data_IF_567400221197
#
_entry.id   IF_567400221197
#
_cell.length_a   1.000
_cell.length_b   1.000
_cell.length_c   1.000
_cell.angle_alpha   90.00
_cell.angle_beta   90.00
_cell.angle_gamma   90.00
#
_symmetry.space_group_name_H-M   'P 1'
#
loop_
_entity.id
_entity.type
_entity.pdbx_description
1 polymer ?
#
# COMPACT_ATOMS: atom_id res chain seq x y z
N UNK A 1 30.07 15.29 4.64
CA UNK A 1 29.38 14.75 5.79
C UNK A 1 28.15 13.72 5.71
N UNK A 2 27.13 13.99 4.37
CA UNK A 2 26.51 12.34 4.05
C UNK A 2 26.90 10.95 4.18
N UNK A 3 28.38 10.62 3.60
CA UNK A 3 29.06 9.52 3.35
C UNK A 3 29.45 9.43 4.90
N UNK A 4 29.58 10.17 6.26
CA UNK A 4 30.21 10.05 7.45
C UNK A 4 28.97 9.31 8.07
N UNK A 5 27.88 10.02 8.03
CA UNK A 5 26.44 9.61 8.70
C UNK A 5 26.17 8.08 8.54
N UNK A 6 25.93 8.39 7.23
CA UNK A 6 25.83 7.12 6.30
C UNK A 6 27.15 5.55 6.85
N UNK A 7 28.20 6.01 7.12
CA UNK A 7 29.17 5.00 7.38
C UNK A 7 29.02 4.78 8.85
N UNK A 8 28.66 5.50 9.85
CA UNK A 8 28.08 4.91 11.01
C UNK A 8 26.94 4.42 11.29
N UNK A 9 26.22 4.65 10.34
CA UNK A 9 24.40 3.80 9.81
C UNK A 9 25.01 2.43 9.85
N UNK A 10 25.89 2.11 8.54
CA UNK A 10 26.30 0.83 8.57
C UNK A 10 27.16 0.33 9.68
N UNK A 11 27.89 0.90 10.02
CA UNK A 11 28.99 0.13 11.18
C UNK A 11 27.86 0.07 12.80
N UNK A 12 27.04 1.13 12.77
CA UNK A 12 25.97 0.47 13.50
C UNK A 12 25.05 -0.87 13.35
N UNK A 13 24.72 -1.16 12.24
CA UNK A 13 23.88 -2.18 11.43
C UNK A 13 25.11 -3.21 11.75
N UNK A 14 26.25 -3.70 11.11
CA UNK A 14 27.13 -4.31 11.23
C UNK A 14 27.32 -4.83 13.25
N UNK A 15 28.01 -4.25 13.69
CA UNK A 15 27.58 -4.20 15.36
C UNK A 15 26.74 -4.58 15.83
N UNK A 16 25.49 -4.44 15.57
CA UNK A 16 24.15 -5.04 16.31
C UNK A 16 24.11 -6.83 15.50
N UNK A 17 24.35 -6.80 14.40
CA UNK A 17 24.44 -8.44 13.75
C UNK A 17 25.14 -9.14 14.69
N UNK A 18 26.51 -8.66 14.89
CA UNK A 18 27.36 -9.51 15.81
C UNK A 18 27.27 -9.52 17.28
N UNK A 19 26.51 -8.66 17.44
CA UNK A 19 25.93 -8.56 19.05
C UNK A 19 24.98 -9.58 19.10
N UNK A 20 23.91 -9.72 18.61
CA UNK A 20 22.77 -11.27 17.60
C UNK A 20 23.72 -12.11 17.89
N UNK A 21 24.70 -12.41 17.34
CA UNK A 21 25.29 -13.52 17.32
C UNK A 21 26.11 -14.02 18.42
N UNK A 22 27.09 -13.19 18.37
CA UNK A 22 27.84 -13.72 20.16
C UNK A 22 26.89 -13.57 21.17
N UNK A 23 25.52 -12.67 21.49
CA UNK A 23 24.66 -13.30 22.46
C UNK A 23 24.05 -14.49 22.19
N UNK A 24 23.53 -14.58 20.61
CA UNK A 24 23.61 -16.42 20.79
C UNK A 24 24.21 -17.15 21.41
N UNK A 25 26.06 -17.03 20.87
CA UNK A 25 27.08 -18.07 21.44
C UNK A 25 27.34 -18.35 22.93
N UNK A 26 27.56 -17.16 23.12
CA UNK A 26 27.38 -16.79 24.41
C UNK A 26 26.08 -15.90 25.47
N UNK A 27 25.50 -17.26 25.92
CA UNK A 27 24.08 -17.02 26.51
C UNK A 27 24.76 -16.59 28.42
N UNK A 28 26.19 -16.97 28.56
CA UNK A 28 26.30 -16.21 30.17
C UNK A 28 26.79 -15.26 30.30
N UNK A 29 27.51 -14.70 29.20
CA UNK A 29 28.05 -12.93 29.45
C UNK A 29 27.25 -12.18 29.86
N UNK A 30 27.91 -11.39 31.05
CA UNK A 30 27.61 -10.59 31.82
C UNK A 30 27.96 -9.46 31.73
N UNK A 31 28.69 -9.17 30.76
CA UNK A 31 29.16 -8.11 30.11
C UNK A 31 29.87 -8.01 28.74
N UNK A 32 29.47 -6.68 28.04
CA UNK A 32 30.01 -5.85 26.91
C UNK A 32 31.15 -6.72 26.26
N UNK A 33 32.15 -6.62 27.35
CA UNK A 33 33.45 -7.12 26.93
C UNK A 33 33.88 -8.55 26.43
N UNK A 34 32.80 -8.88 27.70
CA UNK A 34 32.76 -10.54 27.30
C UNK A 34 32.16 -10.86 25.92
N UNK A 35 31.12 -10.12 25.68
CA UNK A 35 30.63 -10.55 24.05
C UNK A 35 31.27 -9.80 22.95
N UNK A 36 32.25 -9.04 23.38
CA UNK A 36 33.14 -7.89 22.43
C UNK A 36 34.45 -8.81 22.14
N UNK A 37 34.69 -10.17 22.71
CA UNK A 37 36.04 -10.72 22.75
C UNK A 37 36.20 -11.17 21.12
N UNK A 38 34.97 -11.91 20.60
CA UNK A 38 35.35 -12.26 19.49
C UNK A 38 35.23 -11.12 18.27
N UNK A 39 34.80 -9.71 18.50
CA UNK A 39 34.63 -8.68 17.67
C UNK A 39 35.88 -8.35 16.96
N UNK A 40 35.81 -8.23 15.64
CA UNK A 40 36.40 -7.54 14.76
C UNK A 40 37.34 -5.99 15.66
N UNK A 41 38.20 -5.69 15.56
CA UNK A 41 38.96 -4.50 16.23
C UNK A 41 38.30 -2.90 15.34
N UNK A 42 37.88 -3.00 14.70
CA UNK A 42 36.65 -1.76 13.99
C UNK A 42 35.64 -2.05 14.95
N UNK A 43 35.01 -2.70 15.20
CA UNK A 43 33.13 -2.84 15.60
C UNK A 43 34.04 -2.97 17.44
N UNK A 44 34.76 -3.27 17.65
CA UNK A 44 35.19 -2.97 19.52
C UNK A 44 35.53 -1.35 19.62
N UNK A 45 36.10 -0.77 18.56
CA UNK A 45 36.62 0.49 18.85
C UNK A 45 35.23 1.39 18.33
N UNK A 46 34.07 0.78 17.73
CA UNK A 46 32.53 1.49 17.56
C UNK A 46 32.12 1.46 18.70
N UNK A 47 31.59 0.74 19.17
CA UNK A 47 31.22 0.71 20.52
C UNK A 47 31.52 1.47 21.75
N UNK A 48 32.86 1.45 21.78
CA UNK A 48 33.43 2.99 22.86
C UNK A 48 33.33 4.28 21.92
N UNK A 49 32.74 4.69 20.86
CA UNK A 49 32.87 5.85 20.37
C UNK A 49 31.21 6.36 20.06
N UNK A 50 30.51 5.48 20.16
CA UNK A 50 28.86 5.05 19.78
C UNK A 50 27.85 4.79 20.86
N UNK A 51 26.94 5.95 21.33
CA UNK A 51 26.48 5.85 22.16
C UNK A 51 25.59 4.95 22.25
N UNK A 52 24.37 5.07 21.15
CA UNK A 52 23.57 4.10 20.84
C UNK A 52 23.63 2.80 20.91
N UNK A 53 24.53 2.28 20.23
CA UNK A 53 25.55 0.79 20.16
C UNK A 53 25.82 0.63 21.54
N UNK A 54 26.38 1.50 22.52
CA UNK A 54 26.45 0.99 23.52
C UNK A 54 25.37 0.84 24.66
N UNK A 55 24.36 1.51 24.68
CA UNK A 55 23.01 1.88 24.98
C UNK A 55 22.29 0.47 24.77
N UNK A 56 22.06 -0.19 23.26
CA UNK A 56 21.50 -1.08 22.59
C UNK A 56 22.45 -3.05 23.26
N UNK A 57 23.72 -2.71 23.75
CA UNK A 57 24.83 -3.73 24.25
C UNK A 57 24.09 -3.52 25.79
N UNK A 58 24.14 -2.75 26.18
CA UNK A 58 23.89 -2.58 27.89
C UNK A 58 22.30 -3.04 27.96
N UNK A 59 21.39 -2.51 27.18
CA UNK A 59 19.60 -3.12 27.01
C UNK A 59 19.50 -4.81 27.13
N UNK A 60 20.51 -4.89 26.19
CA UNK A 60 20.42 -6.22 25.41
C UNK A 60 20.82 -7.38 27.06
N UNK A 61 22.19 -6.84 27.80
CA UNK A 61 22.63 -7.74 28.74
C UNK A 61 21.32 -7.15 30.33
N UNK A 62 20.58 -6.41 29.84
CA UNK A 62 19.90 -5.92 31.20
C UNK A 62 18.78 -6.87 30.65
N UNK A 63 17.98 -7.03 29.50
CA UNK A 63 16.85 -7.74 29.35
C UNK A 63 16.90 -9.28 29.50
N UNK A 64 18.52 -9.89 29.20
CA UNK A 64 18.84 -10.81 29.55
C UNK A 64 18.99 -11.28 31.33
N UNK A 65 19.23 -10.58 31.68
CA UNK A 65 19.08 -10.17 33.29
C UNK A 65 17.82 -10.10 33.85
N UNK A 66 17.09 -9.59 33.12
CA UNK A 66 15.63 -10.38 33.73
C UNK A 66 14.76 -11.64 33.06
N UNK A 67 15.33 -12.04 32.12
CA UNK A 67 15.10 -13.35 31.73
C UNK A 67 15.98 -14.60 31.90
N UNK A 68 17.52 -14.26 33.19
CA UNK A 68 17.74 -15.72 33.63
C UNK A 68 17.15 -16.06 34.52
N UNK A 69 16.06 -16.04 35.59
CA UNK A 69 15.34 -16.44 36.30
C UNK A 69 13.89 -17.04 35.86
N UNK A 70 14.07 -16.47 34.53
CA UNK A 70 12.84 -16.89 33.76
C UNK A 70 13.69 -18.41 33.58
N UNK A 71 13.63 -19.31 34.34
CA UNK A 71 13.75 -21.16 33.67
C UNK A 71 13.13 -21.99 32.58
N UNK A 72 13.87 -21.86 31.45
CA UNK A 72 12.81 -22.13 30.70
C UNK A 72 11.89 -23.38 30.86
N UNK A 73 10.62 -22.74 30.83
CA UNK A 73 9.95 -23.18 31.19
C UNK A 73 9.23 -24.34 30.30
N UNK A 74 10.62 -25.10 29.68
CA UNK A 74 10.57 -26.80 28.94
C UNK A 74 10.89 -27.97 30.00
N UNK A 75 11.30 -27.82 31.07
CA UNK A 75 11.24 -28.97 31.96
C UNK A 75 9.80 -28.78 32.88
N UNK A 76 8.58 -27.89 33.09
CA UNK A 76 7.04 -27.76 32.62
C UNK A 76 6.64 -27.61 32.04
N UNK A 77 7.05 -27.55 30.88
CA UNK A 77 6.12 -27.67 29.36
C UNK A 77 5.11 -29.01 29.82
N UNK A 78 4.41 -28.82 30.83
CA UNK A 78 3.04 -30.12 30.91
C UNK A 78 2.90 -30.48 29.88
N UNK A 79 2.83 -31.60 29.13
CA UNK A 79 1.99 -31.80 27.98
C UNK A 79 0.77 -31.63 27.34
N UNK A 80 -0.40 -31.43 28.20
CA UNK A 80 -1.75 -31.04 28.31
C UNK A 80 -1.53 -29.04 27.72
N UNK A 81 -0.68 -28.57 28.16
CA UNK A 81 -0.52 -26.96 27.64
C UNK A 81 -0.50 -26.98 26.09
N UNK A 82 0.75 -27.70 25.95
CA UNK A 82 1.75 -27.38 24.37
C UNK A 82 0.02 -27.84 23.30
N UNK A 83 -0.73 -29.15 24.10
CA UNK A 83 -1.29 -30.21 23.30
C UNK A 83 -2.63 -29.20 22.74
N UNK A 84 -3.24 -28.51 23.99
CA UNK A 84 -4.10 -27.83 24.14
C UNK A 84 -3.99 -25.94 23.14
N UNK A 85 -2.82 -25.73 23.27
CA UNK A 85 -2.34 -24.70 22.41
C UNK A 85 -2.45 -25.24 20.84
N UNK A 86 -1.78 -26.34 20.39
CA UNK A 86 -1.71 -26.83 19.22
C UNK A 86 -3.28 -27.18 18.60
N UNK A 87 -3.83 -27.98 19.87
CA UNK A 87 -4.93 -28.24 19.21
C UNK A 87 -6.20 -26.68 18.88
N UNK A 88 -5.85 -26.17 19.81
CA UNK A 88 -6.76 -24.29 19.23
C UNK A 88 -6.36 -23.85 18.43
N UNK A 89 -4.74 -23.81 17.71
CA UNK A 89 -4.15 -23.19 16.44
C UNK A 89 -5.04 -23.85 15.22
N UNK A 90 -4.66 -25.58 15.39
CA UNK A 90 -5.02 -25.91 14.62
C UNK A 90 -6.80 -25.96 14.28
N UNK A 91 -7.73 -25.65 15.16
CA UNK A 91 -9.27 -25.58 15.21
C UNK A 91 -9.41 -24.30 14.84
N UNK A 92 -8.56 -22.87 14.97
CA UNK A 92 -8.30 -21.62 14.13
C UNK A 92 -8.40 -21.64 13.36
N UNK A 93 -7.45 -22.57 12.34
CA UNK A 93 -6.58 -22.72 11.32
C UNK A 93 -7.80 -23.27 10.49
N UNK A 94 -8.23 -24.19 10.92
CA UNK A 94 -9.41 -24.84 10.05
C UNK A 94 -10.31 -23.92 9.83
N UNK A 95 -10.86 -22.77 10.21
CA UNK A 95 -11.90 -22.17 10.52
C UNK A 95 -11.41 -20.52 9.97
N UNK A 96 -10.31 -20.48 9.73
CA UNK A 96 -9.68 -19.77 8.87
C UNK A 96 -9.58 -20.44 7.03
N UNK A 97 -9.17 -21.49 7.24
CA UNK A 97 -9.29 -22.16 5.58
C UNK A 97 -10.54 -22.30 4.93
N UNK A 98 -11.24 -22.47 5.67
CA UNK A 98 -13.23 -22.53 5.49
C UNK A 98 -13.12 -20.90 4.93
N UNK A 99 -12.90 -20.17 5.53
CA UNK A 99 -13.18 -18.55 5.39
C UNK A 99 -12.70 -18.33 3.99
N UNK A 100 -11.41 -19.07 4.01
CA UNK A 100 -10.37 -18.60 3.16
C UNK A 100 -10.93 -19.17 1.51
N UNK A 101 -11.13 -20.81 1.52
CA UNK A 101 -11.85 -21.21 0.33
C UNK A 101 -13.24 -20.82 -0.23
N UNK A 102 -14.27 -19.96 0.77
CA UNK A 102 -15.36 -19.06 0.20
C UNK A 102 -14.65 -17.76 -0.55
N UNK A 103 -13.68 -17.22 -0.49
CA UNK A 103 -13.09 -16.23 -0.88
C UNK A 103 -12.45 -16.86 -2.41
N UNK A 104 -11.40 -18.14 -2.71
CA UNK A 104 -11.46 -18.56 -3.66
C UNK A 104 -11.79 -18.82 -4.99
N UNK A 105 -12.98 -18.72 -4.75
CA UNK A 105 -14.43 -19.17 -5.53
C UNK A 105 -14.50 -17.52 -6.60
N UNK A 106 -14.28 -16.68 -5.66
CA UNK A 106 -14.35 -15.09 -6.13
C UNK A 106 -13.71 -15.03 -7.21
N UNK A 107 -12.51 -15.32 -7.98
CA UNK A 107 -11.76 -14.73 -9.40
C UNK A 107 -12.24 -15.20 -10.30
N UNK A 108 -12.74 -16.49 -9.91
CA UNK A 108 -13.55 -17.09 -11.31
C UNK A 108 -14.93 -16.29 -11.87
N UNK A 109 -15.35 -15.80 -10.66
CA UNK A 109 -16.62 -15.10 -11.23
C UNK A 109 -16.34 -13.64 -11.77
N UNK A 110 -15.00 -13.15 -10.96
CA UNK A 110 -14.74 -11.40 -11.19
C UNK A 110 -14.25 -11.89 -13.21
N UNK A 111 -13.56 -12.97 -13.54
CA UNK A 111 -13.05 -13.12 -15.06
C UNK A 111 -14.01 -13.41 -15.33
N UNK A 112 -15.54 -13.88 -15.33
CA UNK A 112 -16.68 -14.00 -16.37
C UNK A 112 -17.35 -12.57 -16.59
N UNK A 113 -17.64 -12.27 -14.93
CA UNK A 113 -18.28 -10.66 -14.75
C UNK A 113 -17.24 -9.65 -15.94
N UNK A 114 -16.45 -9.59 -15.57
CA UNK A 114 -15.09 -8.67 -16.72
C UNK A 114 -15.65 -8.95 -18.43
N UNK A 115 -15.53 -10.59 -18.49
CA UNK A 115 -15.59 -10.72 -20.12
C UNK A 115 -17.22 -9.83 -20.54
N UNK A 116 -18.12 -10.71 -19.57
CA UNK A 116 -19.54 -9.83 -19.94
C UNK A 116 -19.36 -8.43 -19.90
N UNK A 117 -19.14 -7.68 -18.81
CA UNK A 117 -19.09 -6.61 -19.19
C UNK A 117 -18.22 -5.59 -20.59
N UNK A 118 -17.61 -6.35 -21.20
CA UNK A 118 -16.59 -5.51 -21.94
C UNK A 118 -18.03 -6.19 -23.12
N UNK A 119 -18.00 -7.24 -23.43
CA UNK A 119 -18.76 -7.70 -24.31
C UNK A 119 -19.93 -6.43 -24.11
N UNK A 120 -20.80 -6.13 -23.37
CA UNK A 120 -21.64 -5.69 -23.12
C UNK A 120 -21.67 -3.96 -23.54
N UNK A 121 -19.91 -3.55 -23.12
CA UNK A 121 -19.63 -2.29 -23.53
C UNK A 121 -19.43 -2.29 -25.10
N UNK A 122 -19.17 -3.07 -25.74
CA UNK A 122 -18.94 -3.38 -27.16
C UNK A 122 -20.54 -3.23 -28.10
N UNK A 123 -20.69 -3.94 -27.29
CA UNK A 123 -22.46 -3.98 -27.86
C UNK A 123 -23.05 -2.57 -27.63
N UNK A 124 -22.86 -1.87 -26.59
CA UNK A 124 -23.52 -0.20 -26.47
C UNK A 124 -22.64 0.55 -27.40
N UNK A 125 -21.33 0.26 -27.46
CA UNK A 125 -20.33 1.65 -28.27
C UNK A 125 -20.80 0.91 -29.55
N UNK A 126 -21.26 -0.07 -30.00
CA UNK A 126 -21.58 -0.39 -31.61
C UNK A 126 -23.14 0.01 -32.22
N UNK A 127 -24.13 -0.11 -30.65
CA UNK A 127 -25.15 0.55 -30.92
C UNK A 127 -25.42 2.29 -31.25
N UNK A 128 -24.27 2.70 -30.04
CA UNK A 128 -23.82 4.36 -30.22
C UNK A 128 -23.72 4.66 -31.27
N UNK A 129 -22.78 3.67 -32.18
CA UNK A 129 -21.76 4.28 -32.96
C UNK A 129 -23.44 4.25 -34.44
N UNK A 130 -23.93 3.33 -34.37
CA UNK A 130 -25.28 3.17 -35.38
C UNK A 130 -26.10 4.00 -34.97
N UNK A 131 -26.34 4.87 -33.88
CA UNK A 131 -27.37 5.88 -33.92
C UNK A 131 -26.80 6.89 -34.33
N UNK A 132 -27.06 7.50 -35.81
CA UNK A 132 -26.32 9.22 -36.21
C UNK A 132 -26.93 9.89 -34.89
N UNK A 133 -26.05 10.20 -34.15
CA UNK A 133 -26.62 11.84 -33.98
C UNK A 133 -26.70 12.83 -34.68
N UNK A 134 -28.05 13.48 -35.14
CA UNK A 134 -28.12 14.35 -36.16
C UNK A 134 -26.77 15.68 -35.68
N UNK A 135 -25.71 15.98 -36.16
CA UNK A 135 -24.81 16.73 -35.83
C UNK A 135 -25.51 18.11 -35.81
N UNK A 136 -25.31 18.85 -34.83
CA UNK A 136 -25.22 20.31 -34.57
C UNK A 136 -24.60 20.74 -36.00
N UNK A 137 -24.73 21.15 -36.88
CA UNK A 137 -24.54 22.00 -38.12
C UNK A 137 -23.49 22.93 -37.73
N UNK A 138 -22.35 23.53 -36.56
CA UNK A 138 -21.94 24.63 -35.94
C UNK A 138 -20.35 25.14 -36.42
N UNK A 139 -19.58 23.65 -37.36
CA UNK A 139 -18.40 23.52 -37.29
C UNK A 139 -18.15 24.93 -38.59
N UNK A 140 -19.48 25.37 -39.72
CA UNK A 140 -19.09 26.45 -40.82
C UNK A 140 -18.79 27.45 -40.04
N UNK A 141 -19.39 28.28 -38.89
CA UNK A 141 -19.75 29.29 -39.06
C UNK A 141 -18.92 30.05 -38.04
N UNK A 142 -17.25 29.40 -37.31
CA UNK A 142 -16.63 29.62 -36.40
C UNK A 142 -15.69 30.32 -37.23
N UNK A 143 -15.29 29.80 -38.58
CA UNK A 143 -14.20 29.74 -39.55
C UNK A 143 -14.62 31.53 -40.61
N UNK A 144 -15.69 31.60 -40.85
CA UNK A 144 -16.04 32.57 -41.34
C UNK A 144 -16.34 34.04 -40.40
N UNK A 145 -16.74 34.33 -39.50
CA UNK A 145 -16.76 35.00 -38.25
C UNK A 145 -15.78 36.00 -38.08
N UNK A 146 -14.24 35.25 -38.53
CA UNK A 146 -13.29 36.69 -38.26
C UNK A 146 -13.07 37.59 -39.20
N UNK A 147 -13.47 37.49 -40.29
CA UNK A 147 -13.23 38.09 -41.55
C UNK A 147 -13.93 39.65 -41.91
N UNK A 148 -14.64 39.84 -41.09
CA UNK A 148 -16.01 40.67 -40.94
C UNK A 148 -16.20 41.82 -40.14
N UNK A 149 -15.16 42.21 -39.88
CA UNK A 149 -15.14 43.78 -39.31
C UNK A 149 -15.47 44.96 -39.80
N UNK A 150 -15.85 45.43 -41.06
CA UNK A 150 -16.44 46.33 -41.72
C UNK A 150 -17.27 46.17 -42.68
N UNK A 151 -18.60 46.00 -42.14
CA UNK A 151 -19.86 45.99 -42.81
C UNK A 151 -20.61 46.68 -42.27
N UNK A 152 -21.55 47.57 -42.27
CA UNK A 152 -22.33 48.16 -41.26
C UNK A 152 -23.76 46.94 -41.81
N UNK A 153 -24.75 47.00 -40.53
CA UNK A 153 -25.90 45.97 -40.92
C UNK A 153 -26.32 46.57 -41.43
N UNK A 154 -27.37 45.74 -42.77
CA UNK A 154 -28.42 46.41 -43.73
C UNK A 154 -30.14 46.53 -42.70
N UNK A 155 -30.33 47.64 -42.78
CA UNK A 155 -31.60 48.42 -41.98
C UNK A 155 -32.77 46.98 -41.37
N UNK A 156 -33.09 46.92 -40.47
CA UNK A 156 -34.05 46.11 -40.15
C UNK A 156 -35.69 46.73 -40.61
N UNK A 157 -36.78 45.95 -40.92
CA UNK A 157 -38.17 46.55 -41.42
C UNK A 157 -38.30 46.40 -43.07
N UNK A 158 -39.07 45.57 -43.02
CA UNK A 158 -40.70 45.76 -43.95
C UNK A 158 -40.86 44.17 -44.06
N UNK A 159 -41.99 43.56 -42.95
CA UNK A 159 -42.77 43.20 -43.12
C UNK A 159 -43.74 42.43 -44.05
N UNK A 160 -43.97 41.58 -44.09
CA UNK A 160 -45.26 40.38 -44.18
C UNK A 160 -46.15 39.79 -43.34
N UNK A 161 -47.00 40.61 -42.71
CA UNK A 161 -48.81 40.04 -42.52
C UNK A 161 -48.78 39.01 -42.54
N UNK A 162 -49.12 38.22 -41.18
CA UNK A 162 -50.43 37.62 -41.36
C UNK A 162 -50.84 37.26 -40.02
N UNK A 163 -50.98 37.86 -39.13
CA UNK A 163 -51.82 37.64 -37.91
C UNK A 163 -53.52 37.26 -38.31
N UNK A 164 -53.91 36.07 -37.91
CA UNK A 164 -54.73 36.54 -36.96
C UNK A 164 -54.85 35.25 -35.51
N UNK A 165 -54.68 35.86 -34.56
CA UNK A 165 -55.39 35.60 -32.96
C UNK A 165 -55.08 34.00 -32.89
N UNK A 166 -54.46 33.72 -31.85
CA UNK A 166 -54.70 32.70 -30.46
C UNK A 166 -55.16 33.53 -29.32
N UNK A 167 -56.74 33.31 -29.10
CA UNK A 167 -57.27 33.33 -27.74
C UNK A 167 -58.68 32.79 -27.87
N UNK A 168 -58.96 32.41 -27.00
CA UNK A 168 -59.56 31.87 -25.43
C UNK A 168 -60.60 30.81 -25.06
N UNK A 169 -60.70 29.98 -24.39
CA UNK A 169 -61.33 28.81 -23.78
C UNK A 169 -62.56 29.65 -23.52
N UNK A 170 -63.96 29.40 -23.73
CA UNK A 170 -65.31 28.97 -23.42
C UNK A 170 -66.24 28.25 -23.61
#
# INVERSE_FOLDING_TARGET
MLNLLRKCDEDCRKLLDLLEESAADRPEAAHVEELGEAWPPGQRNHIGGCESCQEAARNLLATRGIFKGVSPATEMARPWFANRVMAAIAARERELSEVASTWLAVPKLASRLAVAAGALLLVASTWLYERPLPAPNQQASTLAAQESLFEPPPPANQDDLLVPVQDDNR
#
